data_IF_277688800667
#
_entry.id   IF_277688800667
#
_cell.length_a   1.000
_cell.length_b   1.000
_cell.length_c   1.000
_cell.angle_alpha   90.00
_cell.angle_beta   90.00
_cell.angle_gamma   90.00
#
_symmetry.space_group_name_H-M   'P 1'
#
loop_
_entity.id
_entity.type
_entity.pdbx_description
1 polymer ?
#
# COMPACT_ATOMS: atom_id res chain seq x y z
N UNK A 1 8.20 29.62 12.18
CA UNK A 1 8.14 29.26 11.09
C UNK A 1 8.80 28.21 10.59
N UNK A 2 9.59 27.62 11.52
CA UNK A 2 10.52 25.93 11.13
C UNK A 2 9.48 24.86 11.30
N UNK A 3 8.39 24.79 12.35
CA UNK A 3 7.40 23.63 12.20
C UNK A 3 6.45 23.54 10.90
N UNK A 4 6.23 24.46 9.70
CA UNK A 4 5.41 24.17 8.69
C UNK A 4 6.18 22.89 7.75
N UNK A 5 7.62 23.48 7.50
CA UNK A 5 8.50 23.15 6.67
C UNK A 5 8.87 21.59 7.28
N UNK A 6 9.54 21.32 8.65
CA UNK A 6 9.14 19.86 9.20
C UNK A 6 8.24 19.03 9.01
N UNK A 7 7.05 19.17 9.33
CA UNK A 7 5.73 18.68 8.84
C UNK A 7 5.44 18.57 7.47
N UNK A 8 5.26 19.07 6.77
CA UNK A 8 4.78 18.99 5.46
C UNK A 8 6.64 18.03 4.91
N UNK A 9 7.68 17.74 5.35
CA UNK A 9 8.73 17.05 4.95
C UNK A 9 8.41 15.76 5.62
N UNK A 10 7.82 15.61 6.83
CA UNK A 10 7.48 14.32 7.21
C UNK A 10 6.57 13.26 6.64
N UNK A 11 5.47 14.49 5.72
CA UNK A 11 4.32 13.77 5.35
C UNK A 11 4.99 13.60 3.75
N UNK A 12 5.48 14.09 3.65
CA UNK A 12 6.86 14.20 1.87
C UNK A 12 7.14 12.22 2.37
N UNK A 13 8.15 12.37 3.19
CA UNK A 13 8.56 10.83 3.04
C UNK A 13 7.96 9.50 3.66
N UNK A 14 6.89 9.91 4.20
CA UNK A 14 6.21 8.92 4.73
C UNK A 14 5.54 8.34 3.14
N UNK A 15 5.33 9.90 2.97
CA UNK A 15 4.38 8.61 1.14
C UNK A 15 5.43 8.32 0.46
N UNK A 16 6.70 8.75 0.46
CA UNK A 16 7.58 8.25 -0.54
C UNK A 16 7.76 6.62 0.50
N UNK A 17 7.94 6.83 1.65
CA UNK A 17 8.57 5.48 2.35
C UNK A 17 6.75 4.22 1.60
N UNK A 18 5.84 5.11 1.74
CA UNK A 18 4.65 3.95 1.46
C UNK A 18 4.87 3.26 -0.01
N UNK A 19 4.73 4.28 -0.92
CA UNK A 19 5.30 4.09 -1.73
C UNK A 19 6.85 3.14 -2.63
N UNK A 20 7.74 3.24 -2.03
CA UNK A 20 8.83 2.07 -1.68
C UNK A 20 8.32 0.38 -1.24
N UNK A 21 7.46 0.48 -0.16
CA UNK A 21 6.58 -0.67 0.12
C UNK A 21 5.91 -1.18 -0.67
N UNK A 22 4.88 -0.23 -1.79
CA UNK A 22 4.27 -1.10 -2.67
C UNK A 22 5.14 -1.32 -3.74
N UNK A 23 5.98 -0.91 -4.10
CA UNK A 23 7.10 -1.31 -5.68
C UNK A 23 7.48 -2.24 -5.04
N UNK A 24 8.03 -2.40 -3.46
CA UNK A 24 8.95 -3.96 -3.07
C UNK A 24 7.68 -4.86 -3.09
N UNK A 25 6.62 -5.24 -2.33
CA UNK A 25 5.34 -5.86 -3.07
C UNK A 25 4.58 -6.27 -3.99
N UNK A 26 4.96 -5.23 -4.84
CA UNK A 26 4.52 -5.90 -6.64
C UNK A 26 5.70 -6.17 -7.11
N UNK A 27 7.43 -6.26 -6.70
CA UNK A 27 8.00 -6.86 -7.36
C UNK A 27 8.05 -8.28 -6.77
N UNK A 28 7.66 -8.41 -5.92
CA UNK A 28 7.92 -9.72 -5.37
C UNK A 28 6.45 -10.38 -5.59
N UNK A 29 5.56 -9.38 -6.26
CA UNK A 29 4.21 -10.30 -6.84
C UNK A 29 4.65 -10.81 -8.26
N UNK A 30 5.42 -9.88 -8.68
CA UNK A 30 5.64 -10.11 -10.16
C UNK A 30 6.71 -11.58 -10.20
N UNK A 31 7.19 -11.87 -8.94
CA UNK A 31 8.43 -12.88 -9.10
C UNK A 31 7.66 -13.88 -8.91
N UNK A 32 6.89 -13.88 -7.58
CA UNK A 32 6.63 -14.93 -7.34
C UNK A 32 5.17 -16.13 -8.31
N UNK A 33 4.21 -14.71 -8.58
CA UNK A 33 3.09 -15.57 -9.64
C UNK A 33 3.38 -16.02 -10.56
N UNK A 34 4.23 -15.49 -11.51
CA UNK A 34 4.76 -16.60 -12.67
C UNK A 34 5.72 -17.82 -12.42
N UNK A 35 6.35 -17.47 -11.43
CA UNK A 35 7.03 -18.92 -10.98
C UNK A 35 6.08 -20.10 -10.43
N UNK A 36 5.02 -19.79 -10.00
CA UNK A 36 3.68 -20.23 -9.45
C UNK A 36 3.10 -20.95 -10.69
N UNK A 37 2.83 -19.86 -11.19
CA UNK A 37 2.29 -19.89 -12.81
C UNK A 37 2.89 -20.99 -13.64
N UNK A 38 4.26 -21.36 -13.74
CA UNK A 38 5.10 -22.23 -14.49
C UNK A 38 4.69 -23.27 -13.74
N UNK A 39 4.96 -23.33 -12.90
CA UNK A 39 4.82 -24.65 -11.50
C UNK A 39 3.17 -25.55 -12.02
N UNK A 40 2.47 -24.64 -11.46
CA UNK A 40 0.84 -25.27 -12.10
C UNK A 40 0.87 -25.57 -12.98
N UNK A 41 1.10 -25.16 -14.58
CA UNK A 41 1.09 -25.41 -15.73
C UNK A 41 2.13 -27.13 -15.89
N UNK A 42 3.10 -26.87 -14.91
CA UNK A 42 3.77 -28.14 -15.22
C UNK A 42 3.01 -29.66 -14.04
N UNK A 43 2.24 -29.14 -13.38
CA UNK A 43 2.02 -30.39 -11.98
C UNK A 43 0.48 -30.80 -12.22
N UNK A 44 -0.34 -29.67 -12.87
CA UNK A 44 -1.59 -30.20 -12.59
C UNK A 44 -2.39 -29.33 -13.84
N UNK A 45 -3.57 -29.93 -14.05
CA UNK A 45 -4.68 -29.19 -15.28
C UNK A 45 -5.31 -28.25 -14.58
N UNK A 46 -5.23 -28.00 -13.58
CA UNK A 46 -6.10 -27.28 -12.83
C UNK A 46 -5.41 -25.99 -12.03
N UNK A 47 -5.70 -24.83 -12.56
CA UNK A 47 -5.34 -23.42 -12.38
C UNK A 47 -5.14 -22.92 -10.95
N UNK A 48 -4.57 -23.94 -9.63
CA UNK A 48 -4.51 -23.24 -8.70
C UNK A 48 -4.19 -21.72 -8.28
N UNK A 49 -3.35 -21.85 -9.36
CA UNK A 49 -2.44 -20.47 -9.26
C UNK A 49 -3.51 -19.34 -9.25
N UNK A 50 -4.29 -19.55 -9.88
CA UNK A 50 -5.50 -18.32 -9.61
C UNK A 50 -6.09 -17.65 -8.41
N UNK A 51 -5.64 -18.52 -7.19
CA UNK A 51 -6.40 -18.56 -6.05
C UNK A 51 -5.11 -17.43 -5.02
N UNK A 52 -3.77 -17.64 -5.20
CA UNK A 52 -2.78 -16.49 -4.61
C UNK A 52 -2.36 -15.48 -5.73
N UNK A 53 -2.71 -15.38 -7.29
CA UNK A 53 -2.73 -14.50 -7.60
C UNK A 53 -3.47 -13.47 -7.48
N UNK A 54 -5.53 -14.13 -7.34
CA UNK A 54 -6.24 -12.78 -7.61
C UNK A 54 -6.38 -12.58 -5.96
N UNK A 55 -5.50 -13.50 -4.42
CA UNK A 55 -5.57 -13.09 -3.08
C UNK A 55 -4.71 -12.05 -3.09
N UNK A 56 -3.55 -12.33 -2.94
CA UNK A 56 -2.38 -11.26 -2.97
C UNK A 56 -2.91 -10.04 -4.06
N UNK A 57 -3.50 -9.91 -5.53
CA UNK A 57 -3.66 -8.99 -5.72
C UNK A 57 -4.44 -7.92 -5.36
N UNK A 58 -5.61 -8.99 -4.72
CA UNK A 58 -6.30 -7.61 -3.93
C UNK A 58 -5.50 -6.73 -2.63
N UNK A 59 -4.58 -7.96 -1.91
CA UNK A 59 -3.78 -7.04 -1.19
C UNK A 59 -2.74 -5.90 -2.00
N UNK A 60 -2.46 -5.96 -2.92
CA UNK A 60 -1.56 -5.13 -3.75
C UNK A 60 -2.70 -4.07 -3.82
N UNK A 61 -3.58 -4.11 -4.50
CA UNK A 61 -4.57 -3.09 -5.04
C UNK A 61 -5.20 -1.86 -3.85
N UNK A 62 -4.81 -2.99 -1.94
CA UNK A 62 -4.99 -1.64 -1.17
C UNK A 62 -3.59 -0.91 -0.69
N UNK A 63 -2.32 -1.69 -1.06
CA UNK A 63 -0.68 -0.81 -1.05
C UNK A 63 -0.99 -0.05 -2.03
N UNK A 64 -1.38 -0.15 -3.10
CA UNK A 64 -1.87 0.80 -4.20
C UNK A 64 -2.39 2.24 -3.76
N UNK A 65 -3.38 1.58 -3.70
CA UNK A 65 -4.24 2.48 -3.22
C UNK A 65 -3.98 3.61 -2.33
N UNK A 66 -3.47 3.11 -1.07
CA UNK A 66 -2.86 3.54 0.29
C UNK A 66 -1.17 4.66 -0.41
N UNK A 67 -0.62 3.79 -0.89
CA UNK A 67 0.67 4.63 -1.38
C UNK A 67 0.03 5.99 -2.53
N UNK A 68 -0.58 5.78 -3.32
CA UNK A 68 -1.17 7.00 -3.77
C UNK A 68 -1.92 8.30 -3.41
N UNK A 69 -2.88 7.42 -2.08
CA UNK A 69 -3.44 8.46 -1.85
C UNK A 69 -4.96 8.40 -2.10
N UNK A 70 -4.87 7.15 -2.76
CA UNK A 70 -6.38 7.21 -2.89
C UNK A 70 -7.00 6.36 -2.12
N UNK A 71 -7.25 6.19 -1.24
CA UNK A 71 -7.63 5.68 -0.02
C UNK A 71 -9.14 5.97 0.08
N UNK A 72 -9.72 4.82 -0.68
CA UNK A 72 -11.00 4.81 -1.00
C UNK A 72 -12.65 4.97 0.07
N UNK A 73 -12.18 4.60 1.17
CA UNK A 73 -12.46 3.96 2.74
C UNK A 73 -12.22 5.88 3.26
N UNK A 74 -11.31 6.01 3.67
CA UNK A 74 -10.93 7.57 4.20
C UNK A 74 -10.63 8.66 3.05
N UNK A 75 -11.19 9.79 2.51
CA UNK A 75 -10.67 10.75 1.76
C UNK A 75 -9.70 11.65 2.51
N UNK A 76 -8.98 12.39 2.17
CA UNK A 76 -8.02 13.25 2.54
C UNK A 76 -8.44 14.21 3.74
N UNK A 77 -9.83 14.72 3.56
CA UNK A 77 -10.81 15.18 4.66
C UNK A 77 -10.54 14.34 6.16
N UNK A 78 -10.70 13.20 6.32
CA UNK A 78 -10.80 12.69 7.12
C UNK A 78 -9.66 12.54 7.94
N UNK A 79 -8.05 12.53 7.36
CA UNK A 79 -6.83 12.61 7.40
C UNK A 79 -6.37 13.75 8.25
N UNK A 80 -7.35 14.95 7.26
CA UNK A 80 -7.04 16.05 7.72
C UNK A 80 -7.56 16.83 9.21
N UNK A 81 -8.86 16.13 9.21
CA UNK A 81 -9.54 16.00 10.66
C UNK A 81 -8.62 14.98 11.69
N UNK A 82 -7.90 14.05 11.49
CA UNK A 82 -7.67 13.28 12.01
C UNK A 82 -6.36 13.32 12.98
N UNK A 83 -5.80 14.41 11.80
CA UNK A 83 -3.94 15.30 12.42
C UNK A 83 -4.47 16.07 13.18
N UNK A 84 -5.65 16.84 12.84
CA UNK A 84 -6.22 18.00 13.94
C UNK A 84 -6.42 17.79 15.32
N UNK A 85 -7.79 16.45 15.14
CA UNK A 85 -7.45 16.16 16.45
C UNK A 85 -6.44 15.84 16.75
N UNK A 86 -5.70 14.50 16.67
CA UNK A 86 -4.22 14.44 17.67
C UNK A 86 -3.42 15.44 17.85
N UNK A 87 -3.33 16.36 17.14
CA UNK A 87 -2.57 17.63 17.28
C UNK A 87 -3.29 18.62 18.30
N UNK A 88 -4.69 18.40 18.14
CA UNK A 88 -5.59 19.52 19.30
C UNK A 88 -5.74 18.49 20.79
N UNK A 89 -5.67 16.96 20.61
CA UNK A 89 -5.60 16.56 21.45
C UNK A 89 -4.30 16.81 22.95
N UNK A 90 -4.51 17.28 23.90
CA UNK A 90 -3.30 17.43 24.48
C UNK A 90 -3.01 15.94 25.53
N UNK A 91 -2.92 15.04 25.01
CA UNK A 91 -2.66 13.74 26.25
C UNK A 91 -1.47 13.49 25.59
N UNK A 92 -0.45 13.99 24.58
CA UNK A 92 0.61 13.41 24.01
C UNK A 92 1.73 15.28 24.24
#
# INVERSE_FOLDING_TARGET
MENISEQRYKKAKERVNNIKSFYNHFAVYCIIIPALAYLNFRTTSFAWVLFPAIGWGFGLLGHWMDAFGKNPFFGKEWEQRKIHEFMNDTEF
#
